data_IF_292657573056
#
_entry.id   IF_292657573056
#
_cell.length_a   1.000
_cell.length_b   1.000
_cell.length_c   1.000
_cell.angle_alpha   90.00
_cell.angle_beta   90.00
_cell.angle_gamma   90.00
#
_symmetry.space_group_name_H-M   'P 1'
#
loop_
_entity.id
_entity.type
_entity.pdbx_description
1 polymer ?
#
# COMPACT_ATOMS: atom_id res chain seq x y z
N UNK A 1 1.89 -11.57 6.18
CA UNK A 1 1.30 -11.52 5.79
C UNK A 1 0.58 -10.01 4.99
N UNK A 2 -0.89 -10.35 4.98
CA UNK A 2 -1.77 -9.30 4.60
C UNK A 2 -3.17 -9.79 4.10
N UNK A 3 -3.58 -8.64 3.93
CA UNK A 3 -5.14 -8.78 3.40
C UNK A 3 -5.50 -7.45 3.22
N UNK A 4 -6.88 -7.66 1.95
CA UNK A 4 -7.12 -6.83 1.13
C UNK A 4 -8.46 -6.51 1.20
N UNK A 5 -9.43 -5.42 1.43
CA UNK A 5 -10.72 -5.24 1.41
C UNK A 5 -11.00 -3.77 0.84
N UNK A 6 -12.09 -4.02 -0.63
CA UNK A 6 -12.54 -2.71 -0.64
C UNK A 6 -13.76 -2.12 -0.32
N UNK A 7 -12.61 -0.79 -0.18
CA UNK A 7 -13.22 0.11 0.42
C UNK A 7 -14.51 1.51 -0.18
N UNK A 8 -14.48 1.24 -1.73
CA UNK A 8 -14.78 2.16 -2.25
C UNK A 8 -14.79 1.41 -3.84
N UNK A 9 -15.47 1.88 -4.86
CA UNK A 9 -15.58 1.27 -6.08
C UNK A 9 -14.52 0.68 -6.68
N UNK A 10 -13.17 1.59 -6.47
CA UNK A 10 -11.94 1.65 -7.00
C UNK A 10 -11.07 2.32 -5.87
N UNK A 11 -11.41 1.68 -4.68
CA UNK A 11 -9.97 1.95 -3.53
C UNK A 11 -10.28 0.69 -2.71
N UNK A 12 -8.74 0.65 -2.08
CA UNK A 12 -8.43 -0.86 -1.57
C UNK A 12 -7.71 -0.32 -0.50
N UNK A 13 -8.05 -1.15 0.72
CA UNK A 13 -7.47 -0.96 1.94
C UNK A 13 -6.75 -2.52 2.20
N UNK A 14 -4.97 -2.39 2.19
CA UNK A 14 -4.07 -2.99 2.21
C UNK A 14 -3.42 -3.10 3.51
N UNK A 15 -3.65 -4.26 4.73
CA UNK A 15 -3.21 -4.59 5.85
C UNK A 15 -2.23 -5.66 5.51
N UNK A 16 -1.09 -4.84 6.06
CA UNK A 16 0.35 -5.58 6.09
C UNK A 16 0.78 -6.28 7.73
N UNK A 17 1.23 -7.30 7.54
CA UNK A 17 1.17 -7.98 9.38
C UNK A 17 2.55 -8.94 9.04
N UNK A 18 3.44 -8.35 10.19
CA UNK A 18 4.58 -9.24 10.25
C UNK A 18 5.66 -9.31 9.46
N UNK A 19 6.36 -10.13 8.93
CA UNK A 19 7.01 -10.18 8.12
C UNK A 19 6.03 -10.50 6.50
N UNK A 20 6.79 -10.10 5.60
CA UNK A 20 6.38 -10.22 4.23
C UNK A 20 7.29 -10.69 3.25
N UNK A 21 8.08 -12.19 3.19
CA UNK A 21 8.86 -12.69 2.24
C UNK A 21 8.29 -12.43 1.03
N UNK A 22 9.69 -12.88 0.01
CA UNK A 22 9.15 -12.90 -1.26
C UNK A 22 7.83 -13.93 -2.11
N UNK A 23 7.71 -14.94 -1.24
CA UNK A 23 6.79 -15.86 -1.56
C UNK A 23 5.26 -15.25 -1.23
N UNK A 24 5.10 -14.35 -0.44
CA UNK A 24 3.90 -13.48 0.18
C UNK A 24 3.86 -12.19 -0.84
N UNK A 25 4.83 -11.54 -1.18
CA UNK A 25 4.97 -10.71 -2.05
C UNK A 25 4.42 -10.70 -3.33
N UNK A 26 4.79 -12.00 -3.64
CA UNK A 26 4.47 -12.72 -5.43
C UNK A 26 3.39 -13.32 -5.38
N UNK A 27 2.44 -13.44 -4.00
CA UNK A 27 1.16 -13.70 -4.05
C UNK A 27 0.49 -12.33 -4.17
N UNK A 28 0.58 -11.58 -3.37
CA UNK A 28 0.27 -10.27 -3.33
C UNK A 28 -0.21 -9.72 -4.53
N UNK A 29 1.02 -9.52 -5.06
CA UNK A 29 0.93 -8.85 -6.72
C UNK A 29 -0.31 -9.88 -7.35
N UNK A 30 -0.39 -11.25 -7.32
CA UNK A 30 -1.39 -12.28 -8.08
C UNK A 30 -2.94 -11.18 -7.70
N UNK A 31 -2.65 -11.45 -6.62
CA UNK A 31 -4.05 -10.94 -6.17
C UNK A 31 -4.43 -9.64 -5.87
N UNK A 32 -3.48 -8.53 -6.11
CA UNK A 32 -4.02 -7.08 -6.13
C UNK A 32 -4.01 -7.20 -7.61
N UNK A 33 -3.48 -7.66 -8.77
CA UNK A 33 -3.44 -7.61 -9.97
C UNK A 33 -4.82 -8.12 -10.49
N UNK A 34 -5.62 -9.18 -9.98
CA UNK A 34 -6.65 -9.89 -9.95
C UNK A 34 -7.73 -8.76 -9.78
N UNK A 35 -7.49 -8.08 -8.46
CA UNK A 35 -8.82 -7.52 -8.07
C UNK A 35 -8.95 -6.00 -8.46
N UNK A 36 -7.73 -5.79 -9.03
CA UNK A 36 -7.81 -4.28 -9.77
C UNK A 36 -7.94 -4.61 -11.56
N UNK A 37 -8.17 -6.00 -11.93
CA UNK A 37 -8.21 -5.73 -13.01
C UNK A 37 -9.26 -5.43 -13.99
N UNK A 38 -9.15 -4.89 -14.80
CA UNK A 38 -10.71 -3.98 -15.52
C UNK A 38 -10.85 -2.57 -15.05
N UNK A 39 -10.05 -2.30 -14.00
CA UNK A 39 -10.20 -0.77 -13.38
C UNK A 39 -8.96 -0.22 -14.01
N UNK A 40 -9.84 1.11 -14.68
CA UNK A 40 -9.01 1.80 -15.29
C UNK A 40 -8.11 2.91 -14.31
N UNK A 41 -8.57 3.48 -13.48
CA UNK A 41 -7.74 4.12 -12.04
C UNK A 41 -8.25 3.28 -11.13
N UNK A 42 -7.50 3.92 -10.09
CA UNK A 42 -7.61 2.96 -8.29
C UNK A 42 -6.68 3.89 -7.41
N UNK A 43 -7.71 3.95 -6.58
CA UNK A 43 -6.67 4.14 -5.44
C UNK A 43 -6.62 3.15 -3.61
N UNK A 44 -5.33 3.60 -2.90
CA UNK A 44 -4.95 2.55 -1.52
C UNK A 44 -4.31 3.02 -0.54
N UNK A 45 -4.66 2.31 0.46
CA UNK A 45 -4.66 2.67 1.51
C UNK A 45 -3.67 1.48 2.05
N UNK A 46 -2.49 1.45 2.45
CA UNK A 46 -1.86 0.95 2.85
C UNK A 46 -0.95 0.50 4.24
N UNK A 47 -1.83 -0.02 4.97
CA UNK A 47 -1.43 0.11 6.66
C UNK A 47 -0.51 -0.84 6.95
N UNK A 48 0.46 -0.26 7.25
CA UNK A 48 1.69 -0.74 7.59
C UNK A 48 2.22 -0.90 9.74
N UNK A 49 1.07 -0.51 10.09
CA UNK A 49 1.20 -0.14 11.38
C UNK A 49 2.26 -1.19 12.14
N UNK A 50 1.67 -2.37 11.56
CA UNK A 50 2.11 -4.29 12.77
C UNK A 50 2.85 -4.55 11.48
N UNK A 51 3.69 -3.80 10.43
CA UNK A 51 4.51 -4.45 9.90
C UNK A 51 5.85 -4.83 9.84
N UNK A 52 6.86 -5.75 9.69
CA UNK A 52 8.61 -5.63 9.44
C UNK A 52 8.49 -5.19 8.44
N UNK A 53 10.40 -5.19 8.52
CA UNK A 53 11.15 -4.28 7.18
C UNK A 53 10.98 -5.76 6.03
N UNK A 54 10.81 -5.43 4.73
CA UNK A 54 10.65 -5.87 4.21
C UNK A 54 12.30 -6.39 3.48
N UNK A 55 12.36 -7.72 2.88
CA UNK A 55 14.13 -8.23 2.66
C UNK A 55 14.18 -7.41 1.06
N UNK A 56 15.23 -7.48 0.76
CA UNK A 56 15.48 -6.74 -0.17
C UNK A 56 15.18 -7.55 -1.39
N UNK A 57 14.92 -8.98 -1.81
CA UNK A 57 13.87 -9.11 -3.23
C UNK A 57 12.91 -9.03 -2.84
N UNK A 58 11.91 -8.82 -1.56
CA UNK A 58 10.14 -8.50 -1.52
C UNK A 58 10.12 -6.75 -1.70
N UNK A 59 11.52 -6.30 -1.35
CA UNK A 59 11.30 -4.66 -2.08
C UNK A 59 11.56 -4.65 -3.36
N UNK A 60 12.00 -4.94 -3.82
CA UNK A 60 11.99 -5.18 -5.70
C UNK A 60 10.84 -5.63 -5.94
N UNK A 61 10.53 -6.37 -5.90
CA UNK A 61 9.09 -7.06 -6.21
C UNK A 61 7.78 -6.24 -5.97
N UNK A 62 8.11 -5.87 -4.68
CA UNK A 62 6.70 -4.63 -4.48
C UNK A 62 6.94 -3.09 -5.59
N UNK A 63 8.19 -3.11 -5.18
CA UNK A 63 8.63 -1.38 -6.37
C UNK A 63 8.49 -1.76 -7.64
N UNK A 64 8.43 -2.86 -8.52
CA UNK A 64 8.08 -3.30 -9.72
C UNK A 64 6.59 -3.09 -9.79
N UNK A 65 5.81 -3.32 -8.68
CA UNK A 65 4.43 -3.58 -9.16
C UNK A 65 3.68 -1.83 -8.73
N UNK A 66 4.62 -1.47 -7.96
CA UNK A 66 4.14 0.23 -7.63
C UNK A 66 4.51 0.97 -9.00
N UNK A 67 5.83 0.65 -9.63
CA UNK A 67 6.34 1.25 -10.67
C UNK A 67 5.43 1.46 -12.62
N UNK A 68 4.93 -0.03 -12.59
CA UNK A 68 3.72 -0.42 -13.28
C UNK A 68 2.25 0.14 -12.77
N UNK A 69 1.89 -0.03 -11.82
CA UNK A 69 0.93 0.74 -11.90
C UNK A 69 0.65 2.04 -11.09
N UNK A 70 1.03 2.92 -11.74
CA UNK A 70 1.62 4.26 -11.67
C UNK A 70 1.06 4.79 -12.13
N UNK A 71 0.36 4.77 -13.49
CA UNK A 71 -0.17 4.87 -14.61
C UNK A 71 -1.77 5.16 -14.44
N UNK A 72 -1.95 4.11 -13.46
CA UNK A 72 -3.23 3.85 -12.86
C UNK A 72 -3.64 4.49 -11.57
N UNK A 73 -2.69 4.63 -10.94
CA UNK A 73 -3.02 5.08 -9.45
C UNK A 73 -3.51 6.27 -8.97
N UNK A 74 -4.35 6.50 -8.88
CA UNK A 74 -5.23 8.16 -8.20
C UNK A 74 -4.10 8.71 -6.97
N UNK A 75 -3.88 7.71 -6.26
CA UNK A 75 -3.46 8.31 -5.26
C UNK A 75 -3.18 7.12 -4.05
N UNK A 76 -2.00 6.99 -3.28
CA UNK A 76 -1.76 5.75 -2.20
C UNK A 76 -1.34 6.66 -1.21
N UNK A 77 -2.03 6.07 0.08
CA UNK A 77 -1.40 6.43 0.95
C UNK A 77 -0.81 5.19 1.81
N UNK A 78 0.54 5.59 2.22
CA UNK A 78 1.40 4.47 2.79
C UNK A 78 1.13 4.91 4.98
N UNK A 79 0.79 3.70 6.20
CA UNK A 79 0.23 4.37 7.32
C UNK A 79 1.43 3.77 7.93
N UNK A 80 2.14 4.34 8.51
CA UNK A 80 3.70 4.19 9.23
C UNK A 80 3.46 4.60 10.88
N UNK A 81 3.76 3.92 11.41
CA UNK A 81 3.79 4.50 12.63
C UNK A 81 5.25 4.64 12.98
N UNK A 82 5.87 5.70 14.20
CA UNK A 82 6.72 5.98 14.08
C UNK A 82 8.13 4.98 14.27
N UNK A 83 8.48 4.57 13.34
CA UNK A 83 9.83 3.37 13.42
C UNK A 83 10.34 4.08 12.25
N UNK A 84 11.64 4.57 12.70
CA UNK A 84 12.73 5.03 12.07
C UNK A 84 13.07 3.73 10.50
N UNK A 85 13.60 3.05 11.16
CA UNK A 85 14.46 2.01 9.85
C UNK A 85 12.74 1.72 9.09
N UNK A 86 11.49 1.34 9.48
CA UNK A 86 10.36 0.63 8.17
C UNK A 86 10.39 2.60 7.45
N UNK A 87 10.44 3.54 8.03
CA UNK A 87 10.52 5.28 7.59
C UNK A 87 11.29 5.20 6.46
N UNK A 88 12.20 4.91 6.90
CA UNK A 88 13.42 4.96 5.65
C UNK A 88 13.32 3.90 4.34
N UNK A 89 12.67 2.95 4.78
CA UNK A 89 12.67 2.02 4.32
C UNK A 89 11.62 2.47 2.71
N UNK A 90 10.23 2.67 3.72
CA UNK A 90 9.24 3.05 2.66
C UNK A 90 9.58 4.67 2.33
N UNK A 91 10.22 5.50 2.39
CA UNK A 91 10.68 6.79 1.98
C UNK A 91 11.69 6.33 0.49
N UNK A 92 12.53 5.09 0.80
CA UNK A 92 13.05 5.04 -0.47
C UNK A 92 12.49 4.05 -1.50
N UNK A 93 11.52 3.70 -1.24
CA UNK A 93 10.69 2.86 -2.10
C UNK A 93 10.05 3.74 -2.65
N UNK A 94 9.45 5.19 -1.85
CA UNK A 94 8.30 5.80 -2.98
C UNK A 94 9.26 6.76 -3.59
N UNK A 95 10.35 7.13 -3.32
CA UNK A 95 11.53 8.05 -4.03
C UNK A 95 11.84 6.83 -5.54
N UNK A 96 11.91 5.53 -5.38
CA UNK A 96 12.27 4.83 -6.74
C UNK A 96 11.05 4.90 -6.74
N UNK A 97 9.60 4.70 -6.80
CA UNK A 97 8.68 4.38 -7.83
C UNK A 97 8.21 5.90 -8.10
N UNK A 98 8.92 6.90 -7.97
CA UNK A 98 8.67 8.31 -8.52
C UNK A 98 7.32 8.55 -9.10
N UNK A 99 6.97 8.44 -7.95
CA UNK A 99 5.27 9.26 -8.52
C UNK A 99 4.48 10.17 -7.27
N UNK A 100 4.28 11.23 -7.70
CA UNK A 100 3.81 11.97 -6.64
C UNK A 100 2.12 11.87 -5.76
N UNK A 101 1.95 10.34 -6.69
CA UNK A 101 0.43 10.69 -5.98
C UNK A 101 0.29 9.56 -4.69
N UNK A 102 1.89 9.18 -4.08
CA UNK A 102 2.26 8.24 -2.86
C UNK A 102 2.82 8.99 -1.62
N UNK A 103 1.94 8.89 -0.84
CA UNK A 103 2.30 9.47 0.76
C UNK A 103 2.28 8.68 2.11
N UNK A 104 3.62 8.95 2.58
CA UNK A 104 3.20 8.52 4.11
C UNK A 104 2.68 9.20 4.64
N UNK A 105 1.94 8.56 5.76
CA UNK A 105 1.16 9.04 6.28
C UNK A 105 1.22 8.69 8.17
N UNK A 106 0.66 8.92 9.03
CA UNK A 106 1.07 8.59 10.53
C UNK A 106 -0.36 7.75 11.38
N UNK A 107 -1.23 7.55 10.97
CA UNK A 107 -2.51 7.28 11.24
C UNK A 107 -3.39 7.07 9.74
N UNK A 108 -4.82 5.92 9.78
CA UNK A 108 -5.65 5.94 8.97
C UNK A 108 -6.58 7.23 9.21
N UNK A 109 -6.75 8.12 9.49
CA UNK A 109 -7.33 9.42 9.34
C UNK A 109 -6.58 9.98 8.17
N UNK A 110 -5.35 10.41 8.22
CA UNK A 110 -4.38 10.96 7.50
C UNK A 110 -4.86 10.46 6.18
N UNK A 111 -4.88 8.97 6.40
CA UNK A 111 -4.57 8.02 4.62
C UNK A 111 -5.91 8.34 4.17
N UNK A 112 -7.43 8.57 4.94
CA UNK A 112 -8.42 8.34 4.26
C UNK A 112 -8.29 10.32 3.83
N UNK A 113 -8.17 10.92 4.40
CA UNK A 113 -7.88 11.92 3.74
C UNK A 113 -7.22 12.59 2.48
N UNK A 114 -6.61 11.83 2.80
CA UNK A 114 -5.61 11.56 1.41
C UNK A 114 -5.94 11.46 -0.13
N UNK A 115 -6.65 10.23 0.37
CA UNK A 115 -7.18 9.67 -0.67
C UNK A 115 -8.72 9.82 -1.29
N UNK A 116 -9.19 10.91 -0.44
CA UNK A 116 -10.66 11.69 -0.79
C UNK A 116 -11.53 10.69 -0.38
N UNK A 117 -11.28 9.83 0.54
CA UNK A 117 -12.64 9.04 1.20
C UNK A 117 -12.49 9.13 3.01
N UNK A 118 -13.03 10.07 3.23
CA UNK A 118 -12.82 10.74 4.48
C UNK A 118 -14.25 9.34 5.44
N UNK A 119 -15.21 9.53 4.57
CA UNK A 119 -16.25 9.04 5.05
C UNK A 119 -16.87 7.13 5.24
N UNK A 120 -15.39 6.74 4.44
CA UNK A 120 -15.29 5.57 4.48
C UNK A 120 -14.77 4.47 5.88
N UNK A 121 -15.81 3.87 6.44
CA UNK A 121 -15.65 3.07 7.17
C UNK A 121 -14.70 1.61 6.57
N UNK A 122 -13.65 1.51 7.42
CA UNK A 122 -13.03 -0.05 7.47
C UNK A 122 -13.60 -1.09 8.30
N UNK A 123 -14.08 -2.17 7.54
CA UNK A 123 -14.36 -3.07 8.54
C UNK A 123 -13.80 -3.86 9.39
N UNK A 124 -12.48 -3.51 9.35
CA UNK A 124 -11.59 -4.40 10.18
C UNK A 124 -10.06 -3.69 10.20
N UNK A 125 -9.77 -3.10 11.22
CA UNK A 125 -8.72 -2.08 10.87
C UNK A 125 -7.35 -3.08 12.08
N UNK A 126 -7.63 -4.36 12.82
CA UNK A 126 -6.84 -4.60 13.35
C UNK A 126 -6.23 -5.61 12.74
#
# INVERSE_FOLDING_TARGET
>A
MYRIEKIGENCFYIKTLGTFPPSVAERFIQDFNEITKGLPEFCTIIDNLDAILLDVHSFNIILDLMIKSNERLIKSAFVISQNPPLDKEFQLLLEKAASPKRKIVRNLEEAKKWVGLEDIIIQRED
#
